data_IF_929484197680
#
_entry.id   IF_929484197680
#
_cell.length_a   1.000
_cell.length_b   1.000
_cell.length_c   1.000
_cell.angle_alpha   90.00
_cell.angle_beta   90.00
_cell.angle_gamma   90.00
#
_symmetry.space_group_name_H-M   'P 1'
#
loop_
_entity.id
_entity.type
_entity.pdbx_description
1 polymer ?
#
# COMPACT_ATOMS: atom_id res chain seq x y z
N UNK A 1 12.71 5.27 10.35
CA UNK A 1 13.82 4.57 9.31
C UNK A 1 13.92 4.75 7.38
N UNK A 2 14.37 5.17 6.70
CA UNK A 2 14.90 5.05 5.14
C UNK A 2 15.29 3.49 4.99
N UNK A 3 14.59 2.57 4.34
CA UNK A 3 15.65 1.66 4.20
C UNK A 3 16.55 1.58 2.47
N UNK A 4 17.55 1.02 2.65
CA UNK A 4 18.17 0.51 1.35
C UNK A 4 17.23 -0.07 -0.14
N UNK A 5 17.01 1.07 -0.70
CA UNK A 5 15.87 0.49 -1.99
C UNK A 5 17.07 0.47 -2.90
N UNK A 6 16.37 -0.62 -4.04
CA UNK A 6 17.02 -0.83 -5.45
C UNK A 6 16.20 0.02 -6.19
N UNK A 7 16.82 1.16 -6.76
CA UNK A 7 16.10 1.68 -7.69
C UNK A 7 15.32 1.21 -8.97
N UNK A 8 14.21 1.22 -8.91
CA UNK A 8 13.29 0.71 -10.14
C UNK A 8 12.66 1.25 -10.92
N UNK A 9 11.61 1.30 -11.60
CA UNK A 9 11.41 2.33 -12.59
C UNK A 9 9.72 1.58 -12.63
N UNK A 10 8.32 2.41 -12.67
CA UNK A 10 7.02 1.86 -12.88
C UNK A 10 6.55 3.11 -13.76
N UNK A 11 5.81 2.49 -14.80
CA UNK A 11 4.67 3.14 -15.60
C UNK A 11 3.26 3.40 -14.98
N UNK A 12 3.26 4.35 -14.69
CA UNK A 12 1.51 4.75 -14.32
C UNK A 12 0.90 5.92 -15.23
N UNK A 13 -0.29 5.13 -15.53
CA UNK A 13 -1.79 6.07 -16.53
C UNK A 13 -2.25 6.99 -15.65
N UNK A 14 -2.52 8.35 -15.44
CA UNK A 14 -2.69 9.81 -14.85
C UNK A 14 -4.39 9.05 -14.94
N UNK A 15 -4.88 9.16 -13.55
CA UNK A 15 -6.16 8.03 -13.31
C UNK A 15 -7.02 7.11 -13.68
N UNK A 16 -5.73 6.56 -14.35
CA UNK A 16 -5.95 4.79 -14.10
C UNK A 16 -5.20 4.31 -12.02
N UNK A 17 -5.43 2.72 -12.44
CA UNK A 17 -5.56 2.17 -11.41
C UNK A 17 -3.74 2.29 -11.10
N UNK A 18 -3.48 1.48 -9.85
CA UNK A 18 -2.02 1.68 -9.38
C UNK A 18 -1.08 1.09 -10.35
N UNK A 19 0.11 1.53 -10.13
CA UNK A 19 0.83 0.78 -11.81
C UNK A 19 1.20 -0.38 -10.89
N UNK A 20 1.56 -1.72 -11.68
CA UNK A 20 1.79 -3.08 -11.08
C UNK A 20 2.33 -3.73 -11.40
N UNK A 21 3.66 -3.08 -12.14
CA UNK A 21 5.02 -3.81 -12.98
C UNK A 21 6.19 -3.17 -12.70
N UNK A 22 7.55 -3.72 -12.22
CA UNK A 22 8.87 -2.63 -11.99
C UNK A 22 9.05 -2.85 -12.65
N UNK A 23 10.35 -2.29 -13.39
CA UNK A 23 10.86 -1.83 -14.61
C UNK A 23 12.70 -2.12 -14.31
N UNK A 24 13.51 -2.19 -14.29
CA UNK A 24 14.90 -2.76 -14.37
C UNK A 24 15.73 -1.69 -14.86
N UNK A 25 14.84 -0.68 -15.90
CA UNK A 25 15.79 -0.07 -16.45
C UNK A 25 14.46 1.36 -17.04
N UNK A 26 15.37 2.33 -16.94
CA UNK A 26 14.15 3.47 -17.71
C UNK A 26 13.92 3.30 -19.20
N UNK A 27 14.88 3.09 -19.32
CA UNK A 27 14.55 2.69 -21.10
C UNK A 27 13.70 1.78 -21.10
N UNK A 28 13.65 0.59 -20.97
CA UNK A 28 12.36 -0.24 -20.43
C UNK A 28 10.84 -0.09 -20.18
N UNK A 29 10.95 1.12 -19.35
CA UNK A 29 9.71 1.78 -18.64
C UNK A 29 9.11 2.63 -19.84
N UNK A 30 10.43 3.02 -20.32
CA UNK A 30 9.70 4.67 -21.33
C UNK A 30 9.58 3.83 -22.56
N UNK A 31 9.72 2.49 -23.42
CA UNK A 31 9.66 2.10 -24.46
C UNK A 31 7.76 1.40 -23.97
N UNK A 32 7.69 0.78 -22.49
CA UNK A 32 6.68 0.12 -22.34
C UNK A 32 5.50 1.49 -22.09
N UNK A 33 6.12 2.70 -21.47
CA UNK A 33 4.75 3.64 -21.87
C UNK A 33 4.20 4.48 -22.88
N UNK A 34 5.30 4.53 -23.87
CA UNK A 34 5.16 4.78 -25.10
C UNK A 34 4.37 3.67 -26.02
N UNK A 35 4.21 2.59 -25.23
CA UNK A 35 3.46 1.68 -26.10
C UNK A 35 1.87 1.54 -25.55
N UNK A 36 2.07 2.13 -23.85
CA UNK A 36 0.58 2.13 -23.54
C UNK A 36 0.24 3.72 -23.81
N UNK A 37 0.71 4.34 -24.48
CA UNK A 37 0.22 5.84 -24.97
C UNK A 37 -0.63 5.49 -26.20
N UNK A 38 0.41 4.86 -26.80
CA UNK A 38 -0.19 4.22 -28.60
C UNK A 38 -1.31 3.91 -28.05
N UNK A 39 -1.50 2.36 -27.44
CA UNK A 39 -2.44 1.33 -27.24
C UNK A 39 -4.05 2.52 -26.41
N UNK A 40 -3.95 3.49 -25.53
CA UNK A 40 -5.00 4.06 -25.10
C UNK A 40 -5.19 5.79 -25.33
N UNK A 41 -5.03 6.07 -26.21
CA UNK A 41 -5.32 7.61 -26.54
C UNK A 41 -6.20 8.35 -25.53
N UNK A 42 -5.53 9.20 -25.68
CA UNK A 42 -6.43 10.13 -23.76
C UNK A 42 -5.76 10.11 -23.01
N UNK A 43 -5.39 9.03 -22.43
CA UNK A 43 -4.34 8.82 -21.64
C UNK A 43 -2.92 9.11 -21.41
N UNK A 44 -2.22 10.04 -20.61
CA UNK A 44 -1.14 10.28 -20.13
C UNK A 44 -0.33 9.09 -19.55
N UNK A 45 0.95 8.50 -20.01
CA UNK A 45 1.19 7.87 -19.16
C UNK A 45 3.00 8.07 -18.60
N UNK A 46 3.01 8.25 -17.45
CA UNK A 46 4.61 8.56 -16.88
C UNK A 46 5.44 7.33 -16.37
N UNK A 47 6.70 7.56 -16.32
CA UNK A 47 7.38 6.91 -15.50
C UNK A 47 8.22 7.34 -14.18
N UNK A 48 7.54 6.67 -13.33
CA UNK A 48 8.34 6.89 -11.88
C UNK A 48 9.46 6.02 -11.68
N UNK A 49 10.11 6.95 -10.53
CA UNK A 49 11.50 5.82 -10.02
C UNK A 49 10.83 6.32 -8.44
N UNK A 50 11.91 5.44 -8.02
CA UNK A 50 12.19 4.69 -6.31
C UNK A 50 12.82 5.55 -6.24
N UNK A 51 12.17 6.61 -5.20
CA UNK A 51 13.32 7.59 -4.82
C UNK A 51 13.85 7.53 -2.74
N UNK A 52 12.91 7.11 -2.08
CA UNK A 52 13.07 6.54 -1.05
C UNK A 52 12.16 5.06 -0.68
N UNK A 53 12.08 4.52 0.70
CA UNK A 53 11.63 3.62 0.99
C UNK A 53 10.91 3.40 2.20
N UNK A 54 9.64 3.40 2.77
CA UNK A 54 9.64 3.40 4.44
C UNK A 54 8.83 2.39 4.76
N UNK A 55 9.31 1.22 6.18
CA UNK A 55 8.66 0.51 6.45
C UNK A 55 8.32 0.61 8.20
N UNK A 56 6.67 0.18 8.48
CA UNK A 56 6.65 0.36 9.60
C UNK A 56 6.72 -1.05 9.84
N UNK A 57 6.79 -1.19 11.39
CA UNK A 57 7.51 -1.98 12.35
C UNK A 57 5.94 -2.72 11.98
N UNK A 58 5.71 -4.32 11.98
CA UNK A 58 4.71 -5.15 12.17
C UNK A 58 4.29 -4.96 13.65
N UNK A 59 2.54 -4.73 14.23
CA UNK A 59 2.21 -4.45 15.75
C UNK A 59 2.60 -5.91 16.69
N UNK A 60 2.82 -6.12 17.44
CA UNK A 60 3.08 -7.06 18.50
C UNK A 60 1.46 -8.02 18.30
N UNK A 61 1.60 -9.18 17.98
CA UNK A 61 0.16 -9.89 18.07
C UNK A 61 0.23 -10.27 19.56
N UNK A 62 -0.79 -9.76 20.17
CA UNK A 62 -0.74 -9.90 21.42
C UNK A 62 -1.82 -11.48 21.22
N UNK A 63 -1.59 -12.66 22.22
CA UNK A 63 -2.77 -13.52 22.29
C UNK A 63 -3.39 -12.87 23.66
N UNK A 64 -4.57 -12.98 23.22
CA UNK A 64 -5.56 -12.65 24.61
C UNK A 64 -5.98 -13.78 24.90
N UNK A 65 -6.34 -14.37 26.00
CA UNK A 65 -6.91 -15.61 26.59
C UNK A 65 -8.99 -15.26 27.01
N UNK A 66 -9.37 -15.69 26.26
CA UNK A 66 -10.27 -15.57 26.56
C UNK A 66 -11.03 -15.71 27.83
N UNK A 67 -10.95 -14.67 28.70
CA UNK A 67 -11.86 -15.27 30.05
C UNK A 67 -12.74 -15.31 30.13
N UNK A 68 -13.18 -16.15 31.15
CA UNK A 68 -14.89 -16.69 31.31
C UNK A 68 -15.27 -15.26 31.59
N UNK A 69 -16.65 -14.96 31.34
CA UNK A 69 -17.77 -14.13 31.26
C UNK A 69 -17.63 -13.35 32.81
N UNK A 70 -17.24 -12.20 33.52
CA UNK A 70 -17.87 -12.39 34.49
C UNK A 70 -18.94 -12.40 34.81
N UNK A 71 -19.56 -13.24 35.91
CA UNK A 71 -20.86 -13.61 36.24
C UNK A 71 -21.66 -12.35 36.49
N UNK A 72 -22.65 -11.92 35.82
CA UNK A 72 -23.30 -11.13 35.98
C UNK A 72 -23.83 -11.04 37.30
N UNK A 73 -23.41 -10.36 38.33
CA UNK A 73 -23.78 -10.21 39.70
C UNK A 73 -25.16 -9.28 39.43
N UNK A 74 -26.01 -9.74 39.98
CA UNK A 74 -27.34 -8.53 39.63
C UNK A 74 -27.03 -7.65 40.95
N UNK A 75 -25.93 -7.04 41.01
CA UNK A 75 -25.85 -5.58 41.10
C UNK A 75 -26.34 -4.75 40.06
N UNK A 76 -27.76 -4.19 40.57
CA UNK A 76 -28.13 -3.24 39.66
C UNK A 76 -27.51 -1.61 39.75
N UNK A 77 -26.13 -1.57 39.19
CA UNK A 77 -25.44 -0.41 39.51
C UNK A 77 -25.98 0.55 38.36
N UNK A 78 -26.81 0.85 38.33
CA UNK A 78 -27.68 2.41 38.21
C UNK A 78 -26.78 2.55 36.92
N UNK A 79 -27.05 1.95 35.37
CA UNK A 79 -26.17 2.81 34.31
C UNK A 79 -27.21 3.92 33.87
N UNK A 80 -27.16 5.16 34.45
CA UNK A 80 -28.14 6.22 34.33
C UNK A 80 -28.20 6.36 32.46
N UNK A 81 -29.36 6.30 32.38
CA UNK A 81 -30.47 7.05 31.00
C UNK A 81 -29.98 8.26 31.07
#
# INVERSE_FOLDING_TARGET
MSQPIAKFWMVYGLGQGAPRYEHLSKAGAQIQAARLAKANPGVTFVVLAAVDAVTASMPAVSRVEITKPVPLTDTDDLIPF
#
